data_IF_791073241930
#
_entry.id   IF_791073241930
#
_cell.length_a   1.000
_cell.length_b   1.000
_cell.length_c   1.000
_cell.angle_alpha   90.00
_cell.angle_beta   90.00
_cell.angle_gamma   90.00
#
_symmetry.space_group_name_H-M   'P 1'
#
loop_
_entity.id
_entity.type
_entity.pdbx_description
1 polymer ?
#
# COMPACT_ATOMS: atom_id res chain seq x y z
N UNK A 1 24.22 -4.39 11.94
CA UNK A 1 23.01 -5.43 11.70
C UNK A 1 22.61 -4.94 10.48
N UNK A 2 23.34 -6.05 9.55
CA UNK A 2 22.88 -5.75 8.20
C UNK A 2 21.29 -5.06 7.53
N UNK A 3 21.86 -4.31 7.05
CA UNK A 3 20.25 -3.56 6.28
C UNK A 3 20.35 -3.95 5.11
N UNK A 4 20.14 -5.38 4.99
CA UNK A 4 19.86 -5.83 3.47
C UNK A 4 18.86 -5.37 2.69
N UNK A 5 19.11 -4.17 2.25
CA UNK A 5 18.18 -3.38 0.99
C UNK A 5 16.38 -4.01 1.55
N UNK A 6 15.64 -3.66 2.62
CA UNK A 6 14.36 -3.59 3.28
C UNK A 6 13.32 -2.75 2.09
N UNK A 7 12.56 -3.86 1.16
CA UNK A 7 12.02 -3.20 0.02
C UNK A 7 11.28 -2.12 1.09
N UNK A 8 10.91 -0.76 -0.21
CA UNK A 8 10.24 0.60 0.54
C UNK A 8 9.04 0.44 0.90
N UNK A 9 8.18 -0.84 0.11
CA UNK A 9 6.87 -1.14 0.54
C UNK A 9 6.77 -1.32 2.16
N UNK A 10 7.90 -2.32 2.68
CA UNK A 10 7.84 -2.41 3.89
C UNK A 10 7.96 -1.22 5.02
N UNK A 11 9.08 -0.68 4.50
CA UNK A 11 9.70 0.48 5.49
C UNK A 11 8.53 1.44 5.51
N UNK A 12 7.43 1.23 4.34
CA UNK A 12 6.47 2.55 4.16
C UNK A 12 5.35 1.70 5.11
N UNK A 13 5.40 0.47 5.73
CA UNK A 13 4.39 0.21 6.27
C UNK A 13 4.55 -0.25 7.73
N UNK A 14 6.08 -0.68 8.04
CA UNK A 14 6.65 -0.22 9.28
C UNK A 14 6.39 1.04 9.97
N UNK A 15 6.26 2.26 9.39
CA UNK A 15 6.60 3.72 9.82
C UNK A 15 4.59 3.26 10.56
N UNK A 16 4.21 2.43 9.77
CA UNK A 16 2.33 2.85 10.05
C UNK A 16 1.72 1.64 11.05
N UNK A 17 2.67 0.97 11.54
CA UNK A 17 2.40 -0.61 12.24
C UNK A 17 1.59 -1.38 11.34
N UNK A 18 2.28 -1.21 10.36
CA UNK A 18 0.97 -2.20 9.23
C UNK A 18 -0.25 -2.09 8.78
N UNK A 19 -0.58 -0.75 9.03
CA UNK A 19 -2.03 0.11 8.57
C UNK A 19 -1.60 0.66 7.10
N UNK A 20 -2.49 0.72 6.36
CA UNK A 20 -2.50 1.60 4.74
C UNK A 20 -3.31 2.82 5.53
N UNK A 21 -2.30 3.77 4.94
CA UNK A 21 -2.81 5.37 5.74
C UNK A 21 -2.53 6.43 4.77
N UNK A 22 -1.56 6.00 3.91
CA UNK A 22 -0.60 6.72 3.11
C UNK A 22 -0.51 6.98 1.86
N UNK A 23 -1.36 8.09 0.57
CA UNK A 23 -1.25 7.88 -0.82
C UNK A 23 0.08 6.67 -1.42
N UNK A 24 1.07 7.38 -0.80
CA UNK A 24 2.90 7.19 -1.14
C UNK A 24 2.74 5.28 -0.90
N UNK A 25 2.02 4.80 0.45
CA UNK A 25 2.29 3.73 0.63
C UNK A 25 1.63 2.68 -0.52
N UNK A 26 0.09 3.51 -0.92
CA UNK A 26 -0.25 2.43 -2.22
C UNK A 26 0.22 2.48 -3.46
N UNK A 27 1.35 3.27 -3.22
CA UNK A 27 1.74 3.60 -4.61
C UNK A 27 3.21 2.81 -4.57
N UNK A 28 3.88 2.30 -3.52
CA UNK A 28 4.85 1.73 -3.13
C UNK A 28 4.21 0.12 -3.29
N UNK A 29 3.15 0.14 -2.74
CA UNK A 29 2.79 -1.43 -3.17
C UNK A 29 2.69 -1.88 -4.52
N UNK A 30 1.76 -0.89 -5.11
CA UNK A 30 2.08 -0.89 -6.73
C UNK A 30 3.01 -1.29 -7.68
N UNK A 31 4.19 -0.41 -6.88
CA UNK A 31 5.58 -0.34 -8.15
C UNK A 31 6.42 -2.11 -7.41
N UNK A 32 6.48 -2.15 -6.03
CA UNK A 32 7.19 -2.66 -5.63
C UNK A 32 7.03 -4.31 -5.46
N UNK A 33 5.52 -4.41 -5.66
CA UNK A 33 4.74 -5.94 -5.30
C UNK A 33 4.12 -6.19 -6.71
N UNK A 34 3.61 -5.10 -7.37
CA UNK A 34 2.89 -5.94 -9.26
C UNK A 34 3.91 -5.49 -9.92
N UNK A 35 4.78 -4.38 -9.50
CA UNK A 35 6.04 -3.99 -10.69
C UNK A 35 5.20 -2.92 -11.94
N UNK A 36 4.41 -2.47 -11.06
CA UNK A 36 4.10 -1.53 -12.03
C UNK A 36 5.02 -0.12 -12.44
N UNK A 37 4.76 0.23 -13.73
CA UNK A 37 5.90 1.43 -14.10
C UNK A 37 5.21 2.58 -13.33
N UNK A 38 5.56 3.84 -12.78
CA UNK A 38 5.38 4.71 -11.96
C UNK A 38 3.85 5.37 -12.59
N UNK A 39 3.69 5.78 -14.05
CA UNK A 39 2.71 6.29 -14.02
C UNK A 39 0.93 5.23 -14.15
N UNK A 40 1.24 4.08 -14.16
CA UNK A 40 0.29 2.57 -14.35
C UNK A 40 0.02 2.99 -12.77
N UNK A 41 1.23 3.01 -11.82
CA UNK A 41 0.95 2.86 -10.27
C UNK A 41 -0.38 3.97 -10.04
N UNK A 42 0.23 5.60 -10.66
CA UNK A 42 -0.41 6.47 -10.10
C UNK A 42 -1.87 6.34 -10.81
N UNK A 43 -1.87 6.25 -12.01
CA UNK A 43 -3.27 6.37 -12.95
C UNK A 43 -4.36 4.97 -11.76
N UNK A 44 -3.37 3.68 -11.21
CA UNK A 44 -4.41 3.07 -10.66
C UNK A 44 -4.61 3.60 -9.13
N UNK A 45 -4.03 4.02 -8.84
CA UNK A 45 -3.96 4.92 -7.43
C UNK A 45 -5.20 6.08 -7.61
N UNK A 46 -5.00 7.10 -8.67
CA UNK A 46 -6.88 8.11 -9.05
C UNK A 46 -7.77 7.13 -8.97
N UNK A 47 -7.51 5.92 -9.98
CA UNK A 47 -9.17 5.69 -10.03
C UNK A 47 -9.47 4.87 -9.11
N UNK A 48 -8.72 4.11 -7.97
CA UNK A 48 -9.04 3.89 -6.43
C UNK A 48 -9.39 4.78 -5.95
N UNK A 49 -9.07 6.24 -5.58
CA UNK A 49 -9.32 7.65 -4.67
C UNK A 49 -10.53 7.86 -5.14
N UNK A 50 -10.82 7.89 -6.47
CA UNK A 50 -12.15 8.12 -7.26
C UNK A 50 -13.31 6.90 -6.93
N UNK A 51 -13.41 5.78 -7.25
CA UNK A 51 -14.25 4.61 -7.35
C UNK A 51 -14.24 4.27 -8.54
N UNK A 52 -13.15 4.58 -9.35
CA UNK A 52 -13.45 3.95 -10.88
C UNK A 52 -13.62 2.67 -11.31
N UNK A 53 -14.58 1.87 -10.92
CA UNK A 53 -14.82 0.49 -11.38
C UNK A 53 -14.31 0.01 -12.32
N UNK A 54 -14.89 0.65 -13.23
CA UNK A 54 -14.68 0.23 -15.09
C UNK A 54 -12.83 0.24 -15.29
N UNK A 55 -12.10 1.39 -14.37
CA UNK A 55 -11.09 1.31 -14.52
C UNK A 55 -10.36 -0.16 -13.54
N UNK A 56 -10.82 0.25 -12.23
CA UNK A 56 -10.36 -1.20 -11.54
C UNK A 56 -10.57 -2.39 -12.16
N UNK A 57 -11.42 -2.73 -12.53
CA UNK A 57 -11.64 -4.46 -13.42
C UNK A 57 -10.92 -4.81 -13.96
N UNK A 58 -10.33 -3.20 -14.64
CA UNK A 58 -9.06 -3.72 -15.94
C UNK A 58 -7.74 -3.70 -15.62
N UNK A 59 -6.84 -2.94 -14.49
CA UNK A 59 -6.24 -3.32 -13.41
C UNK A 59 -6.24 -4.39 -12.57
N UNK A 60 -6.85 -5.00 -11.74
CA UNK A 60 -6.99 -6.30 -11.09
C UNK A 60 -6.09 -7.13 -12.08
N UNK A 61 -6.83 -7.55 -13.27
CA UNK A 61 -5.91 -8.90 -13.69
C UNK A 61 -4.46 -8.72 -13.84
N UNK A 62 -3.92 -7.01 -14.20
CA UNK A 62 -2.57 -7.04 -14.14
C UNK A 62 -1.86 -6.92 -13.40
N UNK A 63 -2.42 -6.08 -12.39
CA UNK A 63 -1.73 -6.66 -11.13
C UNK A 63 -1.39 -7.65 -10.20
N UNK A 64 -2.56 -8.51 -10.35
CA UNK A 64 -2.70 -10.42 -10.08
C UNK A 64 -1.57 -10.87 -10.63
N UNK A 65 -1.29 -10.31 -12.18
CA UNK A 65 -0.40 -11.07 -13.13
C UNK A 65 0.89 -10.41 -12.86
N UNK A 66 1.49 -9.09 -12.81
CA UNK A 66 2.52 -8.52 -12.47
C UNK A 66 3.22 -8.94 -11.21
N UNK A 67 2.45 -9.18 -9.75
CA UNK A 67 2.66 -9.67 -8.56
C UNK A 67 3.28 -11.47 -9.02
N UNK A 68 2.16 -11.78 -9.43
CA UNK A 68 2.41 -13.26 -9.81
C UNK A 68 4.14 -12.85 -10.62
N UNK A 69 4.31 -12.23 -11.45
CA UNK A 69 5.67 -12.38 -12.29
C UNK A 69 7.05 -11.53 -11.47
N UNK A 70 6.47 -11.31 -10.37
CA UNK A 70 7.76 -10.28 -9.40
C UNK A 70 8.31 -11.22 -8.41
N UNK A 71 9.77 -11.17 -9.18
CA UNK A 71 10.13 -11.99 -7.35
C UNK A 71 10.65 -11.36 -5.92
N UNK A 72 10.05 -10.08 -5.99
CA UNK A 72 9.89 -9.45 -4.47
C UNK A 72 8.64 -9.63 -4.67
N UNK A 73 7.51 -10.06 -4.46
CA UNK A 73 6.16 -10.71 -4.37
C UNK A 73 6.48 -12.02 -3.59
N UNK A 74 7.37 -12.69 -4.49
CA UNK A 74 7.42 -14.11 -3.71
C UNK A 74 8.48 -14.04 -2.54
N UNK A 75 9.00 -13.29 -2.35
CA UNK A 75 9.84 -12.95 -1.02
C UNK A 75 9.26 -12.42 0.23
N UNK A 76 8.19 -11.85 -0.38
CA UNK A 76 7.11 -10.82 0.45
C UNK A 76 5.89 -11.79 1.17
N UNK A 77 5.91 -12.74 0.60
CA UNK A 77 4.91 -13.79 0.52
C UNK A 77 4.64 -14.04 2.32
N UNK A 78 5.80 -14.26 3.08
CA UNK A 78 5.53 -14.77 4.19
C UNK A 78 5.26 -13.46 5.10
N UNK A 79 5.66 -12.87 4.83
CA UNK A 79 5.50 -11.03 5.51
C UNK A 79 3.89 -10.95 5.46
N UNK A 80 3.15 -10.90 4.24
CA UNK A 80 1.69 -10.32 3.72
C UNK A 80 0.78 -11.51 4.30
N UNK A 81 1.17 -12.94 4.81
CA UNK A 81 0.63 -13.87 5.50
C UNK A 81 0.19 -13.24 7.01
N UNK A 82 0.98 -12.86 7.26
CA UNK A 82 0.81 -12.61 8.47
C UNK A 82 -0.01 -11.15 8.76
N UNK A 83 0.25 -10.00 7.99
CA UNK A 83 -0.02 -8.62 7.68
C UNK A 83 -2.04 -8.72 7.23
N UNK A 84 -2.42 -9.68 6.16
CA UNK A 84 -3.33 -9.79 5.81
C UNK A 84 -4.24 -10.79 6.89
N UNK A 85 -5.07 -9.89 7.04
CA UNK A 85 -7.11 -10.49 7.50
C UNK A 85 -7.13 -12.02 6.84
N UNK A 86 -6.65 -13.14 7.64
CA UNK A 86 -7.12 -14.68 7.67
C UNK A 86 -8.96 -14.50 7.02
N UNK A 87 -9.24 -14.73 5.78
CA UNK A 87 -10.32 -14.48 5.62
C UNK A 87 -10.81 -16.06 5.24
N UNK A 88 -11.98 -16.79 5.96
CA UNK A 88 -12.16 -18.26 6.44
C UNK A 88 -12.42 -18.87 5.07
N UNK A 89 -12.86 -18.16 4.23
CA UNK A 89 -14.01 -18.53 3.07
C UNK A 89 -12.95 -19.08 1.67
N UNK A 90 -11.33 -18.64 1.93
CA UNK A 90 -10.84 -18.82 0.89
C UNK A 90 -9.43 -19.50 1.04
N UNK A 91 -9.41 -21.16 0.49
CA UNK A 91 -8.77 -21.72 0.21
C UNK A 91 -7.89 -21.53 -0.91
N UNK A 92 -6.57 -22.18 -1.23
CA UNK A 92 -5.64 -22.17 -0.64
C UNK A 92 -4.12 -21.27 -0.56
N UNK A 93 -3.12 -21.20 0.07
CA UNK A 93 -2.20 -20.91 0.65
C UNK A 93 -0.96 -20.39 -1.16
N UNK A 94 -2.40 -20.17 -1.96
CA UNK A 94 -1.34 -19.63 -3.27
C UNK A 94 -1.03 -18.18 -3.22
N UNK A 95 -0.20 -17.71 -4.33
CA UNK A 95 0.24 -16.58 -4.11
C UNK A 95 -0.44 -15.99 -5.09
N UNK A 96 -1.51 -16.70 -5.98
CA UNK A 96 -2.71 -16.02 -6.33
C UNK A 96 -4.07 -15.58 -6.00
N UNK A 97 -3.83 -16.34 -4.79
CA UNK A 97 -5.21 -16.13 -3.78
C UNK A 97 -4.62 -14.89 -2.82
N UNK A 98 -3.65 -14.66 -2.77
CA UNK A 98 -2.47 -13.35 -1.52
C UNK A 98 -2.75 -12.36 -2.43
N UNK A 99 -2.34 -12.33 -3.69
CA UNK A 99 -2.30 -10.96 -4.78
C UNK A 99 -3.83 -10.57 -4.62
N UNK A 100 -4.70 -11.53 -4.63
CA UNK A 100 -6.32 -10.86 -4.96
C UNK A 100 -6.76 -9.97 -3.80
N UNK A 101 -6.28 -11.09 -2.21
CA UNK A 101 -6.52 -10.26 -0.76
C UNK A 101 -5.92 -9.53 -0.59
N UNK A 102 -4.79 -8.95 -1.32
CA UNK A 102 -4.01 -7.57 -0.99
C UNK A 102 -4.46 -6.50 -1.96
N UNK A 103 -5.26 -6.98 -3.07
CA UNK A 103 -5.89 -6.29 -3.98
C UNK A 103 -7.41 -5.62 -3.39
N UNK A 104 -8.21 -6.82 -2.72
CA UNK A 104 -9.34 -6.26 -2.03
C UNK A 104 -9.25 -5.71 -0.65
N UNK A 105 -7.95 -5.66 0.14
CA UNK A 105 -7.70 -4.96 0.84
C UNK A 105 -7.05 -3.15 0.93
N UNK A 106 -6.91 -3.54 -0.21
CA UNK A 106 -6.26 -1.74 -1.06
C UNK A 106 -7.85 -1.30 -1.70
N UNK A 107 -8.05 -2.37 -1.89
CA UNK A 107 -9.53 -1.92 -2.40
C UNK A 107 -10.92 -0.85 -0.89
N UNK A 108 -10.36 -1.97 0.32
CA UNK A 108 -11.07 -1.48 1.30
C UNK A 108 -10.62 -0.19 1.78
N UNK A 109 -8.98 -0.15 2.15
CA UNK A 109 -8.52 1.41 2.30
C UNK A 109 -8.65 2.28 1.45
N UNK A 110 -9.21 2.32 0.83
CA UNK A 110 -9.02 3.55 -0.54
C UNK A 110 -9.27 4.49 0.01
N UNK A 111 -10.80 4.70 0.62
CA UNK A 111 -11.40 5.81 1.11
C UNK A 111 -10.50 6.29 1.98
N UNK A 112 -9.92 5.48 2.86
CA UNK A 112 -9.38 6.31 3.84
C UNK A 112 -7.81 7.02 3.52
N UNK A 113 -7.38 6.58 2.31
CA UNK A 113 -5.42 7.07 2.20
C UNK A 113 -5.95 8.63 1.83
N UNK A 114 -4.65 9.19 2.21
CA UNK A 114 -4.29 10.68 2.12
C UNK A 114 -2.91 10.54 2.18
N UNK A 115 -3.07 12.07 1.66
CA UNK A 115 -1.38 11.89 0.77
C UNK A 115 -0.61 12.82 1.97
N UNK A 116 0.58 12.15 2.35
CA UNK A 116 1.58 12.40 3.49
C UNK A 116 1.96 13.55 3.49
N UNK A 117 3.01 14.27 2.31
CA UNK A 117 3.16 15.51 2.06
C UNK A 117 2.49 16.42 2.68
N UNK A 118 0.51 16.55 2.78
CA UNK A 118 -0.16 17.56 3.06
C UNK A 118 -0.57 17.29 4.63
N UNK A 119 -0.41 16.10 5.04
CA UNK A 119 -0.30 15.57 6.47
C UNK A 119 0.41 16.52 7.12
N UNK A 120 2.08 15.99 6.71
CA UNK A 120 3.08 16.67 7.34
C UNK A 120 3.32 18.37 7.39
N UNK A 121 3.09 18.56 6.04
CA UNK A 121 3.04 19.86 6.41
C UNK A 121 2.05 21.20 7.92
N UNK A 122 0.32 20.22 7.56
CA UNK A 122 -0.07 20.88 8.43
C UNK A 122 0.08 20.72 9.86
N UNK A 123 0.77 19.12 10.56
CA UNK A 123 1.36 19.02 11.61
C UNK A 123 2.25 19.40 12.23
N UNK A 124 3.65 20.08 11.15
CA UNK A 124 4.45 20.93 11.33
C UNK A 124 4.17 22.12 11.51
N UNK A 125 2.90 22.93 11.22
CA UNK A 125 2.76 24.16 11.34
C UNK A 125 1.69 24.02 13.06
N UNK A 126 1.01 22.90 13.30
CA UNK A 126 0.13 22.62 14.45
C UNK A 126 1.22 22.32 15.61
N UNK A 127 2.49 21.71 15.62
CA UNK A 127 3.25 21.51 16.45
C UNK A 127 4.06 22.60 16.87
N UNK A 128 4.47 23.64 15.82
CA UNK A 128 4.82 25.18 15.84
C UNK A 128 4.10 25.66 17.21
N UNK A 129 2.70 26.10 16.78
CA UNK A 129 1.85 26.56 16.87
C UNK A 129 1.75 26.00 18.70
N UNK A 130 1.73 24.56 18.83
CA UNK A 130 1.35 24.27 20.17
C UNK A 130 3.09 24.49 21.21
N UNK A 131 4.12 24.61 20.76
CA UNK A 131 5.41 25.02 20.97
C UNK A 131 5.00 26.24 21.41
N UNK A 132 5.18 27.01 20.82
CA UNK A 132 5.01 28.40 21.02
C UNK A 132 3.93 28.66 22.04
N UNK A 133 2.61 28.00 22.10
CA UNK A 133 1.90 27.83 23.15
C UNK A 133 2.44 27.41 24.86
N UNK A 134 3.23 26.44 24.43
CA UNK A 134 3.65 26.04 25.71
C UNK A 134 4.73 26.40 26.22
N UNK A 135 5.64 27.17 25.43
CA UNK A 135 6.79 28.34 25.34
C UNK A 135 6.83 29.93 25.77
N UNK A 136 5.95 30.65 25.74
CA UNK A 136 5.65 31.58 25.58
C UNK A 136 6.73 32.95 25.83
#
# INVERSE_FOLDING_TARGET
>A
MDIGSTPAWLNALTETHGLLLWQEQALALFRDLAGFPAENAWQTLRALLKGEYTTLRRARPRFIKGALANPTFSSALPTLRTLLPADPASAPDTPAALAQRLWDTLLFFASTLYPKSHALSRTLLAYRLLHLRQHP
#
